data_IF_979320042437
#
_entry.id   IF_979320042437
#
_cell.length_a   1.000
_cell.length_b   1.000
_cell.length_c   1.000
_cell.angle_alpha   90.00
_cell.angle_beta   90.00
_cell.angle_gamma   90.00
#
_symmetry.space_group_name_H-M   'P 1'
#
loop_
_entity.id
_entity.type
_entity.pdbx_description
1 polymer ?
#
# COMPACT_ATOMS: atom_id res chain seq x y z
N UNK A 1 -17.62 -8.79 17.27
CA UNK A 1 -17.56 -7.36 16.81
C UNK A 1 -16.34 -7.61 15.51
N UNK A 2 -16.19 -6.37 14.56
CA UNK A 2 -15.58 -7.02 13.65
C UNK A 2 -14.80 -5.36 13.36
N UNK A 3 -13.57 -5.81 13.60
CA UNK A 3 -12.51 -4.35 13.89
C UNK A 3 -13.36 -3.18 12.40
N UNK A 4 -12.94 -3.89 10.81
CA UNK A 4 -13.98 -3.16 9.78
C UNK A 4 -14.83 -3.97 9.69
N UNK A 5 -15.53 -2.90 9.47
CA UNK A 5 -17.24 -3.48 8.53
C UNK A 5 -17.44 -2.53 7.40
N UNK A 6 -18.40 -3.28 6.23
CA UNK A 6 -19.10 -2.10 5.95
C UNK A 6 -20.12 -1.41 6.37
N UNK A 7 -20.64 -0.56 5.32
CA UNK A 7 -21.49 0.90 5.44
C UNK A 7 -22.70 -0.21 5.95
N UNK A 8 -23.01 -1.39 6.25
CA UNK A 8 -24.01 -1.81 6.77
C UNK A 8 -23.83 -2.69 8.19
N UNK A 9 -22.93 -2.41 8.38
CA UNK A 9 -22.26 -2.90 9.83
C UNK A 9 -21.98 -4.52 9.67
N UNK A 10 -21.88 -5.00 8.69
CA UNK A 10 -21.74 -6.31 8.63
C UNK A 10 -19.78 -6.24 8.45
N UNK A 11 -19.36 -7.54 8.47
CA UNK A 11 -17.46 -7.34 7.96
C UNK A 11 -16.95 -6.88 6.75
N UNK A 12 -16.34 -6.32 6.78
CA UNK A 12 -15.66 -5.73 5.61
C UNK A 12 -14.93 -7.16 4.89
N UNK A 13 -15.58 -7.12 3.30
CA UNK A 13 -15.32 -8.81 2.70
C UNK A 13 -13.60 -7.76 1.68
N UNK A 14 -13.19 -8.97 1.26
CA UNK A 14 -12.20 -8.55 0.26
C UNK A 14 -12.17 -7.89 -0.58
N UNK A 15 -13.84 -8.12 -1.78
CA UNK A 15 -14.03 -7.80 -2.89
C UNK A 15 -14.58 -6.42 -2.77
N UNK A 16 -15.33 -6.42 -1.58
CA UNK A 16 -15.60 -4.73 -1.13
C UNK A 16 -14.34 -3.97 -0.99
N UNK A 17 -13.24 -4.52 -0.10
CA UNK A 17 -12.26 -3.49 -0.39
C UNK A 17 -11.37 -3.49 -1.18
N UNK A 18 -11.35 -4.19 -2.53
CA UNK A 18 -10.47 -4.36 -3.79
C UNK A 18 -11.61 -3.20 -4.85
N UNK A 19 -13.34 -3.39 -4.38
CA UNK A 19 -13.80 -2.17 -5.49
C UNK A 19 -13.62 -0.86 -4.67
N UNK A 20 -13.26 -0.67 -3.19
CA UNK A 20 -13.74 0.73 -2.63
C UNK A 20 -11.57 1.07 -3.35
N UNK A 21 -11.19 0.32 -3.76
CA UNK A 21 -9.49 0.67 -4.01
C UNK A 21 -9.37 1.06 -5.41
N UNK A 22 -10.32 0.50 -5.88
CA UNK A 22 -10.40 0.95 -7.38
C UNK A 22 -11.22 1.93 -7.83
N UNK A 23 -12.13 2.13 -6.89
CA UNK A 23 -12.48 3.79 -7.40
C UNK A 23 -11.85 4.66 -6.34
N UNK A 24 -11.02 4.82 -5.70
CA UNK A 24 -10.46 5.45 -4.69
C UNK A 24 -8.86 5.58 -6.41
N UNK A 25 -8.60 4.64 -6.66
CA UNK A 25 -7.18 5.08 -8.09
C UNK A 25 -8.18 5.53 -8.69
N UNK A 26 -9.43 5.05 -9.52
CA UNK A 26 -10.20 5.62 -10.70
C UNK A 26 -10.16 7.87 -10.15
N UNK A 27 -10.53 8.21 -9.07
CA UNK A 27 -10.54 9.04 -8.71
C UNK A 27 -9.48 9.77 -8.15
N UNK A 28 -8.13 9.37 -8.08
CA UNK A 28 -6.86 10.01 -8.15
C UNK A 28 -6.20 10.10 -9.31
N UNK A 29 -6.79 9.40 -10.25
CA UNK A 29 -5.99 9.24 -11.86
C UNK A 29 -6.67 10.86 -12.52
N UNK A 30 -8.13 10.95 -12.11
CA UNK A 30 -8.47 12.25 -12.39
C UNK A 30 -7.97 13.45 -11.66
N UNK A 31 -8.13 13.46 -10.58
CA UNK A 31 -6.68 14.37 -9.95
C UNK A 31 -5.67 14.74 -10.32
N UNK A 32 -4.93 13.88 -10.49
CA UNK A 32 -3.48 13.42 -11.38
C UNK A 32 -3.52 13.45 -13.10
N UNK A 33 -4.28 14.30 -13.64
CA UNK A 33 -3.97 13.67 -14.94
C UNK A 33 -2.54 13.31 -15.73
N UNK A 34 -1.76 14.19 -15.08
CA UNK A 34 0.16 13.77 -15.30
C UNK A 34 0.37 12.56 -14.72
N UNK A 35 -0.27 12.01 -14.21
CA UNK A 35 0.38 10.94 -13.08
C UNK A 35 -0.77 9.89 -13.83
N UNK A 36 -1.40 9.79 -14.41
CA UNK A 36 -2.56 8.93 -14.37
C UNK A 36 -2.24 7.30 -14.77
N UNK A 37 -1.32 7.06 -15.64
CA UNK A 37 -0.77 5.88 -16.28
C UNK A 37 -0.15 5.53 -15.36
N UNK A 38 0.75 6.03 -14.25
CA UNK A 38 1.32 5.78 -13.23
C UNK A 38 0.56 5.00 -12.31
N UNK A 39 -0.37 6.07 -11.92
CA UNK A 39 -1.75 5.52 -10.67
C UNK A 39 -2.28 4.21 -11.03
N UNK A 40 -2.60 4.15 -12.80
CA UNK A 40 -3.50 2.71 -13.15
C UNK A 40 -2.62 1.63 -13.07
N UNK A 41 -1.21 1.94 -13.12
CA UNK A 41 -0.69 0.43 -12.93
C UNK A 41 -0.39 -0.40 -11.17
N UNK A 42 -0.80 0.99 -10.07
CA UNK A 42 -0.73 1.28 -8.91
C UNK A 42 -1.42 -0.36 -8.20
N UNK A 43 -1.44 -1.16 -7.22
CA UNK A 43 -2.09 -2.32 -7.38
C UNK A 43 -2.39 -2.20 -5.50
N UNK A 44 -3.44 -2.93 -5.20
CA UNK A 44 -3.52 -2.98 -3.56
C UNK A 44 -2.31 -3.33 -2.90
N UNK A 45 -1.89 -4.67 -3.32
CA UNK A 45 -0.45 -4.56 -2.78
C UNK A 45 0.35 -4.33 -2.38
N UNK A 46 0.73 -3.47 -3.82
CA UNK A 46 1.65 -2.40 -3.39
C UNK A 46 1.83 -1.55 -2.05
N UNK A 47 0.92 -1.02 -1.52
CA UNK A 47 0.89 -0.31 -0.57
C UNK A 47 1.19 -1.47 1.04
N UNK A 48 1.78 -2.63 0.87
CA UNK A 48 2.20 -2.96 1.80
C UNK A 48 3.39 -3.40 1.52
N UNK A 49 4.05 -3.10 0.50
CA UNK A 49 5.32 -2.87 -0.01
C UNK A 49 6.05 -1.69 0.47
N UNK A 50 4.93 -0.82 0.20
CA UNK A 50 5.13 0.34 0.32
C UNK A 50 5.33 0.62 1.76
N UNK A 51 4.60 0.77 2.30
CA UNK A 51 4.64 0.70 4.27
C UNK A 51 6.12 -0.13 4.74
N UNK A 52 6.77 -1.41 4.27
CA UNK A 52 7.71 -1.92 4.82
C UNK A 52 9.03 -1.12 4.44
N UNK A 53 8.83 -0.46 2.84
CA UNK A 53 9.86 0.20 2.03
C UNK A 53 10.00 1.66 3.37
N UNK A 54 8.76 1.89 3.73
CA UNK A 54 8.80 4.00 4.62
C UNK A 54 9.34 3.25 5.77
N UNK A 55 9.08 2.45 6.22
CA UNK A 55 9.58 1.73 8.22
C UNK A 55 11.02 0.89 7.78
N UNK A 56 11.59 0.66 6.35
CA UNK A 56 12.93 0.28 6.81
C UNK A 56 13.83 1.85 6.60
N UNK A 57 13.78 2.76 5.83
CA UNK A 57 14.03 3.74 5.51
C UNK A 57 14.13 4.90 6.75
N UNK A 58 12.72 4.91 7.52
CA UNK A 58 12.54 5.57 8.57
C UNK A 58 13.38 4.88 9.82
N UNK A 59 13.70 3.91 10.11
CA UNK A 59 14.10 3.13 10.81
C UNK A 59 14.98 1.74 10.86
N UNK A 60 14.34 0.69 10.04
CA UNK A 60 15.88 -0.14 9.95
C UNK A 60 15.00 -1.69 9.32
N UNK A 61 15.36 -2.21 8.83
CA UNK A 61 14.81 -3.66 7.80
C UNK A 61 14.37 -5.10 8.69
N UNK A 62 14.74 -4.59 9.77
CA UNK A 62 14.25 -5.98 10.75
C UNK A 62 12.72 -5.46 11.38
N UNK A 63 12.37 -4.32 11.54
CA UNK A 63 11.52 -3.94 11.58
C UNK A 63 10.33 -4.02 10.69
N UNK A 64 10.53 -3.45 9.31
CA UNK A 64 10.23 -3.77 8.03
C UNK A 64 10.03 -5.23 7.64
N UNK A 65 10.77 -6.33 7.95
CA UNK A 65 11.33 -7.90 7.71
C UNK A 65 10.11 -7.76 9.28
N UNK A 66 9.70 -7.64 10.57
CA UNK A 66 9.00 -8.14 11.00
C UNK A 66 7.26 -7.69 10.77
N UNK A 67 6.92 -6.57 10.22
CA UNK A 67 5.78 -5.60 9.67
C UNK A 67 5.32 -6.61 8.43
N UNK A 68 6.17 -6.99 7.76
CA UNK A 68 5.73 -8.44 6.64
C UNK A 68 5.35 -9.55 7.35
N UNK A 69 5.67 -9.93 8.77
CA UNK A 69 5.47 -11.04 8.76
C UNK A 69 6.56 -12.40 8.00
N UNK A 70 7.87 -11.67 7.59
CA UNK A 70 8.72 -12.73 6.76
C UNK A 70 9.87 -13.48 7.87
N UNK A 71 10.15 -14.33 7.60
CA UNK A 71 11.39 -15.33 8.46
C UNK A 71 12.41 -15.67 8.24
N UNK A 72 12.72 -14.18 6.60
CA UNK A 72 14.24 -14.25 6.26
C UNK A 72 13.89 -12.58 5.72
N UNK A 73 15.25 -11.99 6.16
CA UNK A 73 15.65 -10.82 5.21
C UNK A 73 15.73 -10.64 4.23
N UNK A 74 16.38 -11.73 3.70
CA UNK A 74 16.07 -11.96 1.81
C UNK A 74 14.87 -12.19 1.46
N UNK A 75 13.23 -12.19 1.90
CA UNK A 75 12.50 -12.12 1.62
C UNK A 75 12.32 -10.29 1.43
N UNK A 76 12.69 -9.61 2.31
CA UNK A 76 11.71 -8.56 2.93
C UNK A 76 12.69 -7.61 1.70
N UNK A 77 13.76 -7.70 1.84
CA UNK A 77 15.03 -7.17 0.23
C UNK A 77 14.10 -6.74 -0.91
N UNK A 78 13.14 -7.89 -1.31
CA UNK A 78 12.05 -7.85 -2.34
C UNK A 78 10.97 -6.42 -2.57
N UNK A 79 10.76 -6.67 -0.84
CA UNK A 79 9.55 -5.59 -0.90
C UNK A 79 9.94 -4.16 -0.54
N UNK A 80 11.56 -4.12 -0.01
CA UNK A 80 12.03 -2.59 0.03
C UNK A 80 12.62 -1.87 -1.21
N UNK A 81 11.58 -0.97 -1.49
CA UNK A 81 12.59 -0.22 -2.98
C UNK A 81 13.33 0.94 -2.67
N UNK A 82 14.48 1.03 -2.44
CA UNK A 82 15.39 1.91 -2.28
C UNK A 82 15.72 3.17 -3.11
N UNK A 83 14.68 3.59 -3.67
CA UNK A 83 14.64 4.46 -4.51
C UNK A 83 14.62 5.56 -3.69
N UNK A 84 14.98 6.96 -3.80
CA UNK A 84 14.53 8.08 -2.88
C UNK A 84 13.28 8.46 -2.71
N UNK A 85 12.97 8.55 -1.79
CA UNK A 85 11.14 9.02 -1.01
C UNK A 85 11.24 10.10 -2.20
N UNK A 86 10.14 9.71 -2.74
CA UNK A 86 9.43 11.14 -3.26
C UNK A 86 8.24 12.10 -2.59
N UNK A 87 8.92 13.09 -2.36
CA UNK A 87 8.03 14.36 -1.37
C UNK A 87 6.80 14.22 -1.80
N UNK A 88 5.84 14.35 -0.88
CA UNK A 88 4.44 14.31 -1.13
C UNK A 88 3.79 15.71 -1.85
N UNK A 89 3.67 15.39 -3.49
CA UNK A 89 3.26 17.11 -4.22
C UNK A 89 2.01 17.74 -3.18
N UNK A 90 2.35 18.97 -3.28
CA UNK A 90 1.88 20.03 -2.51
C UNK A 90 0.27 20.14 -2.58
#
# INVERSE_FOLDING_TARGET
>A
MFLFTNKWGRKLERRSLTDYFKNTRKAAMRKYPELAEEIAQVQLRDLRAKAATDLSLMVDDERARKQLGHSSTRMTQHYIRKEKPLKPTK
#
